data_IF_316800736619
#
_entry.id   IF_316800736619
#
_cell.length_a   1.000
_cell.length_b   1.000
_cell.length_c   1.000
_cell.angle_alpha   90.00
_cell.angle_beta   90.00
_cell.angle_gamma   90.00
#
_symmetry.space_group_name_H-M   'P 1'
#
loop_
_entity.id
_entity.type
_entity.pdbx_description
1 polymer ?
#
# COMPACT_ATOMS: atom_id res chain seq x y z
N UNK A 1 -9.86 5.44 -17.79
CA UNK A 1 -8.54 5.01 -18.54
C UNK A 1 -7.22 5.03 -17.86
N UNK A 2 -6.36 4.01 -18.20
CA UNK A 2 -4.88 3.60 -17.47
C UNK A 2 -4.60 5.09 -18.15
N UNK A 3 -4.12 5.61 -16.70
CA UNK A 3 -3.24 6.81 -16.68
C UNK A 3 -1.86 6.62 -16.90
N UNK A 4 -1.41 7.55 -17.90
CA UNK A 4 0.17 7.53 -18.46
C UNK A 4 1.29 7.48 -17.38
N UNK A 5 0.50 8.45 -16.07
CA UNK A 5 1.24 8.79 -15.02
C UNK A 5 1.01 7.96 -13.82
N UNK A 6 0.62 6.63 -13.65
CA UNK A 6 0.57 5.70 -12.94
C UNK A 6 1.77 4.77 -12.96
N UNK A 7 2.36 4.94 -11.79
CA UNK A 7 4.06 4.77 -11.70
C UNK A 7 3.95 2.80 -11.31
N UNK A 8 2.59 2.19 -10.67
CA UNK A 8 2.20 1.18 -10.31
C UNK A 8 2.18 0.08 -11.67
N UNK A 9 1.84 0.66 -12.44
CA UNK A 9 1.55 -0.34 -14.20
C UNK A 9 2.31 -0.52 -14.58
N UNK A 10 2.95 -1.74 -15.42
CA UNK A 10 3.77 -1.73 -16.45
C UNK A 10 3.86 -0.79 -17.23
N UNK A 11 5.72 -0.89 -17.48
CA UNK A 11 5.88 0.30 -18.36
C UNK A 11 5.34 0.46 -19.66
N UNK A 12 5.33 -1.02 -20.08
CA UNK A 12 4.46 -1.41 -21.49
C UNK A 12 3.17 -0.48 -22.05
N UNK A 13 2.47 -0.81 -20.46
CA UNK A 13 0.92 -0.27 -20.57
C UNK A 13 0.97 1.00 -20.18
N UNK A 14 1.86 1.54 -19.92
CA UNK A 14 1.74 3.14 -19.88
C UNK A 14 1.95 3.43 -21.44
N UNK A 15 3.27 2.87 -22.25
CA UNK A 15 3.43 3.53 -23.08
C UNK A 15 2.56 2.94 -24.41
N UNK A 16 1.29 2.10 -24.16
CA UNK A 16 0.23 1.70 -24.93
C UNK A 16 -0.73 2.77 -24.86
N UNK A 17 -0.77 3.47 -23.51
CA UNK A 17 -1.89 4.28 -23.01
C UNK A 17 -1.48 5.60 -23.89
N UNK A 18 -0.04 6.35 -24.12
CA UNK A 18 0.19 7.44 -25.34
C UNK A 18 0.25 6.85 -25.98
N UNK A 19 0.02 5.80 -26.91
CA UNK A 19 -0.32 5.10 -27.96
C UNK A 19 -1.46 5.32 -28.08
N UNK A 20 -2.75 4.83 -27.56
CA UNK A 20 -4.04 4.53 -28.02
C UNK A 20 -4.35 6.47 -27.66
N UNK A 21 -3.40 6.92 -27.19
CA UNK A 21 -3.86 8.66 -26.55
C UNK A 21 -3.37 9.51 -28.48
N UNK A 22 -2.38 8.86 -28.64
CA UNK A 22 -2.00 9.56 -30.39
C UNK A 22 -2.87 9.30 -31.26
N UNK A 23 -3.35 7.97 -31.09
CA UNK A 23 -3.89 7.29 -32.20
C UNK A 23 -5.91 7.74 -32.36
N UNK A 24 -6.72 8.56 -30.97
CA UNK A 24 -7.33 9.13 -31.08
C UNK A 24 -7.54 10.72 -31.92
N UNK A 25 -7.96 10.82 -33.26
CA UNK A 25 -7.76 11.52 -34.12
C UNK A 25 -9.25 11.55 -34.78
N UNK A 26 -10.34 12.21 -34.43
CA UNK A 26 -11.75 12.70 -35.11
C UNK A 26 -11.15 13.44 -36.26
N UNK A 27 -11.46 12.90 -37.62
CA UNK A 27 -11.53 13.39 -38.99
C UNK A 27 -12.81 14.03 -39.25
N UNK A 28 -12.85 15.44 -39.64
CA UNK A 28 -14.56 16.36 -39.79
C UNK A 28 -14.48 16.13 -41.90
N UNK A 29 -15.21 15.37 -42.08
CA UNK A 29 -15.93 15.27 -43.86
C UNK A 29 -15.67 16.55 -44.16
N UNK A 30 -15.87 17.37 -43.79
CA UNK A 30 -16.57 18.60 -44.08
C UNK A 30 -15.14 19.78 -43.83
N UNK A 31 -14.29 19.16 -43.67
CA UNK A 31 -12.57 20.06 -44.00
C UNK A 31 -12.05 19.40 -44.78
N UNK A 32 -11.32 20.14 -46.01
CA UNK A 32 -10.94 20.09 -47.35
C UNK A 32 -9.52 18.81 -46.66
N UNK A 33 -9.25 17.95 -47.18
CA UNK A 33 -7.68 16.57 -46.96
C UNK A 33 -6.68 17.66 -46.76
N UNK A 34 -6.46 19.05 -47.32
CA UNK A 34 -5.41 19.79 -48.05
C UNK A 34 -5.43 20.39 -46.38
N UNK A 35 -6.02 20.98 -46.09
CA UNK A 35 -5.73 21.66 -44.11
C UNK A 35 -5.08 20.41 -43.61
N UNK A 36 -5.70 18.86 -43.56
CA UNK A 36 -4.99 18.12 -42.40
C UNK A 36 -3.53 18.02 -42.80
N UNK A 37 -3.24 17.90 -44.31
CA UNK A 37 -1.53 18.41 -44.41
C UNK A 37 -0.91 19.25 -44.18
N UNK A 38 -1.68 19.97 -43.74
CA UNK A 38 -0.55 21.65 -43.55
C UNK A 38 -0.66 21.58 -41.76
N UNK A 39 -2.11 20.92 -41.04
CA UNK A 39 -1.75 20.49 -39.89
C UNK A 39 -1.06 19.99 -39.42
N UNK A 40 -0.98 18.89 -39.81
CA UNK A 40 0.14 18.00 -39.51
C UNK A 40 1.73 18.24 -39.93
N UNK A 41 2.05 18.92 -40.49
CA UNK A 41 2.95 19.81 -41.09
C UNK A 41 3.74 20.78 -39.78
N UNK A 42 2.64 21.55 -38.74
CA UNK A 42 2.70 21.72 -37.74
C UNK A 42 2.68 20.63 -36.45
N UNK A 43 2.00 19.53 -36.81
CA UNK A 43 2.59 18.73 -35.50
C UNK A 43 3.75 18.09 -35.46
N UNK A 44 4.56 17.98 -36.75
CA UNK A 44 5.89 17.76 -36.30
C UNK A 44 6.73 18.42 -36.34
N UNK A 45 6.62 19.78 -36.50
CA UNK A 45 7.36 21.18 -35.96
C UNK A 45 7.42 21.54 -33.98
N UNK A 46 5.81 21.13 -33.88
CA UNK A 46 5.58 21.12 -32.76
C UNK A 46 6.31 19.40 -32.03
N UNK A 47 6.27 18.69 -32.38
CA UNK A 47 6.44 17.61 -32.23
C UNK A 47 8.27 17.80 -31.74
N UNK A 48 9.21 18.34 -32.86
CA UNK A 48 10.60 18.58 -32.73
C UNK A 48 10.88 19.34 -31.30
N UNK A 49 10.04 20.67 -30.76
CA UNK A 49 10.28 21.74 -29.98
C UNK A 49 9.43 21.00 -29.05
N UNK A 50 8.69 19.84 -28.76
CA UNK A 50 8.60 19.01 -27.52
C UNK A 50 9.92 17.99 -27.55
N UNK A 51 10.29 17.40 -28.59
CA UNK A 51 12.04 16.88 -28.19
C UNK A 51 12.66 17.64 -27.19
N UNK A 52 13.19 18.82 -28.16
CA UNK A 52 14.54 19.31 -27.98
C UNK A 52 13.87 20.16 -26.18
N UNK A 53 12.70 20.54 -25.96
CA UNK A 53 12.49 20.78 -24.63
C UNK A 53 12.83 19.29 -23.42
N UNK A 54 12.90 18.44 -24.22
CA UNK A 54 12.80 16.91 -23.22
C UNK A 54 11.10 16.14 -22.66
N UNK A 55 10.12 17.07 -23.36
CA UNK A 55 9.04 16.32 -23.33
C UNK A 55 8.94 15.91 -24.02
N UNK A 56 9.79 13.96 -23.78
CA UNK A 56 8.97 12.97 -24.85
C UNK A 56 7.93 12.41 -24.56
N UNK A 57 6.91 12.39 -23.90
CA UNK A 57 5.59 11.88 -23.65
C UNK A 57 4.95 12.45 -24.95
N UNK A 58 4.79 13.96 -24.79
CA UNK A 58 3.99 14.80 -25.38
C UNK A 58 4.46 15.16 -27.13
N UNK A 59 5.82 14.39 -27.17
CA UNK A 59 6.35 14.63 -28.49
C UNK A 59 6.24 13.23 -29.24
N UNK A 60 5.72 12.06 -27.99
CA UNK A 60 6.17 10.96 -28.52
C UNK A 60 4.27 11.06 -29.06
N UNK A 61 3.55 11.74 -28.44
CA UNK A 61 1.86 11.45 -28.74
C UNK A 61 1.88 12.27 -29.67
N UNK A 62 2.41 13.52 -30.17
CA UNK A 62 1.82 13.93 -31.16
C UNK A 62 2.56 13.34 -32.80
N UNK A 63 4.03 12.69 -32.84
CA UNK A 63 4.49 12.37 -33.92
C UNK A 63 3.15 11.03 -34.36
N UNK A 64 2.80 10.15 -33.31
CA UNK A 64 1.67 9.40 -33.12
C UNK A 64 0.70 9.74 -34.22
N UNK A 65 0.06 11.07 -33.29
CA UNK A 65 -1.01 11.62 -34.03
C UNK A 65 -0.86 12.12 -35.38
N UNK A 66 0.11 12.63 -35.86
CA UNK A 66 0.77 12.47 -37.15
C UNK A 66 0.72 11.81 -38.26
N UNK A 67 1.27 10.69 -37.61
CA UNK A 67 1.17 8.81 -38.15
C UNK A 67 -0.34 8.66 -38.39
N UNK A 68 -0.81 8.76 -37.58
CA UNK A 68 -2.61 8.26 -37.74
C UNK A 68 -3.28 9.13 -38.67
N UNK A 69 -2.85 10.74 -38.49
CA UNK A 69 -3.38 11.63 -39.47
C UNK A 69 -3.36 11.09 -41.19
N UNK A 70 -1.69 11.04 -40.75
CA UNK A 70 -1.09 10.75 -42.21
C UNK A 70 -1.82 9.60 -42.94
N UNK A 71 -1.69 8.40 -42.22
CA UNK A 71 -2.15 7.39 -42.56
C UNK A 71 -3.88 6.79 -42.94
N UNK A 72 -4.33 7.68 -41.70
CA UNK A 72 -6.06 7.91 -42.07
C UNK A 72 -6.08 8.59 -43.54
N UNK A 73 -5.52 9.95 -43.83
CA UNK A 73 -5.38 10.63 -45.21
C UNK A 73 -5.20 9.63 -46.20
N UNK A 74 -4.07 8.97 -45.93
CA UNK A 74 -4.01 8.08 -46.73
C UNK A 74 -4.83 6.94 -47.02
N UNK A 75 -5.86 6.17 -46.07
CA UNK A 75 -6.51 5.48 -46.12
C UNK A 75 -7.78 5.94 -46.61
N UNK A 76 -8.25 6.90 -46.39
CA UNK A 76 -9.55 7.85 -46.77
C UNK A 76 -9.20 8.12 -48.55
N UNK A 77 -7.90 8.62 -48.83
CA UNK A 77 -7.85 8.64 -50.44
C UNK A 77 -7.80 7.21 -51.12
N UNK A 78 -7.33 6.29 -50.40
CA UNK A 78 -7.35 4.75 -51.53
C UNK A 78 -8.20 4.22 -51.16
N UNK A 79 -9.25 4.92 -50.39
CA UNK A 79 -10.39 3.40 -50.21
C UNK A 79 -11.80 4.30 -50.04
N UNK A 80 -12.03 5.09 -50.35
CA UNK A 80 -12.77 5.90 -50.36
C UNK A 80 -12.77 6.60 -51.89
N UNK A 81 -13.26 6.58 -52.65
CA UNK A 81 -13.36 7.28 -54.57
C UNK A 81 -14.23 8.53 -54.06
N UNK A 82 -14.55 9.37 -53.00
CA UNK A 82 -15.92 9.80 -52.55
C UNK A 82 -15.74 11.52 -52.20
N UNK A 83 -14.67 11.50 -52.46
CA UNK A 83 -14.70 12.93 -51.59
C UNK A 83 -14.62 13.49 -52.99
N UNK A 84 -15.79 14.95 -52.68
CA UNK A 84 -16.22 15.36 -53.54
C UNK A 84 -14.74 16.05 -54.80
N UNK A 85 -13.99 16.87 -53.96
CA UNK A 85 -12.80 17.60 -54.55
C UNK A 85 -11.52 17.08 -54.65
N UNK A 86 -11.44 15.68 -54.96
CA UNK A 86 -10.47 14.78 -54.95
C UNK A 86 -9.82 14.47 -56.48
N UNK A 87 -10.61 14.46 -57.24
CA UNK A 87 -10.25 14.46 -58.61
C UNK A 87 -9.57 15.44 -59.73
N UNK A 88 -9.76 16.96 -58.75
CA UNK A 88 -9.01 18.21 -58.89
C UNK A 88 -7.90 18.00 -58.48
N UNK A 89 -7.54 17.75 -56.96
CA UNK A 89 -6.71 18.03 -56.56
C UNK A 89 -5.13 17.37 -56.36
N UNK A 90 -4.40 18.66 -57.59
CA UNK A 90 -3.04 17.98 -57.44
C UNK A 90 -2.56 18.26 -56.34
N UNK A 91 -1.98 17.72 -55.03
CA UNK A 91 -1.14 18.21 -53.84
C UNK A 91 0.01 17.69 -54.04
N UNK A 92 0.75 18.68 -54.17
CA UNK A 92 2.05 18.73 -54.53
C UNK A 92 2.50 18.62 -52.89
N UNK A 93 1.98 18.79 -51.92
CA UNK A 93 2.36 18.80 -50.50
C UNK A 93 2.26 17.09 -50.11
N UNK A 94 1.42 16.25 -50.80
CA UNK A 94 1.59 14.84 -50.45
C UNK A 94 3.14 14.13 -50.55
N UNK A 95 3.65 14.79 -51.33
CA UNK A 95 4.98 14.31 -51.69
C UNK A 95 6.23 14.20 -50.48
N UNK A 96 5.93 16.00 -49.84
CA UNK A 96 6.62 16.44 -48.48
C UNK A 96 6.52 15.28 -47.46
N UNK A 97 4.85 15.23 -47.44
CA UNK A 97 4.58 14.62 -46.30
C UNK A 97 4.71 13.27 -46.34
N UNK A 98 5.08 12.53 -47.27
CA UNK A 98 5.28 11.27 -47.58
C UNK A 98 6.72 10.81 -46.92
N UNK A 99 7.62 12.26 -47.50
CA UNK A 99 8.80 12.29 -47.10
C UNK A 99 9.48 12.30 -45.60
N UNK A 100 8.94 13.11 -44.83
CA UNK A 100 8.99 13.41 -43.44
C UNK A 100 8.02 12.36 -42.78
N UNK A 101 6.91 11.51 -43.00
CA UNK A 101 6.71 10.67 -42.62
C UNK A 101 7.52 9.22 -42.76
N UNK A 102 8.29 9.28 -43.82
CA UNK A 102 9.24 8.07 -43.33
C UNK A 102 10.56 8.18 -42.97
N UNK A 103 11.23 9.60 -43.35
CA UNK A 103 12.46 10.07 -43.08
C UNK A 103 12.39 10.71 -41.76
N UNK A 104 11.32 11.09 -40.82
CA UNK A 104 11.32 11.69 -39.74
C UNK A 104 10.23 11.07 -38.53
N UNK A 105 9.03 10.93 -38.84
CA UNK A 105 8.21 10.64 -38.05
C UNK A 105 8.73 9.19 -37.42
N UNK A 106 8.33 8.49 -38.46
CA UNK A 106 8.77 6.54 -37.94
C UNK A 106 10.05 6.49 -37.02
N UNK A 107 10.92 6.62 -37.95
CA UNK A 107 12.66 6.70 -37.24
C UNK A 107 12.16 7.72 -35.28
N UNK A 108 11.68 8.79 -35.80
CA UNK A 108 11.51 9.29 -34.41
C UNK A 108 10.62 8.74 -33.38
N UNK A 109 9.52 8.55 -33.35
CA UNK A 109 8.49 8.00 -33.03
C UNK A 109 9.27 6.35 -32.02
N UNK A 110 10.05 5.79 -33.09
CA UNK A 110 10.87 4.86 -32.40
C UNK A 110 11.74 4.75 -31.55
N UNK A 111 12.74 5.54 -32.05
CA UNK A 111 13.59 6.55 -30.43
C UNK A 111 12.85 6.88 -29.34
N UNK A 112 11.80 7.50 -29.04
CA UNK A 112 10.59 8.35 -28.28
C UNK A 112 10.30 7.23 -27.75
N UNK A 113 9.60 5.94 -28.44
CA UNK A 113 9.51 5.12 -27.46
C UNK A 113 10.21 4.03 -26.88
N UNK A 114 11.42 4.00 -27.22
CA UNK A 114 12.68 3.82 -26.48
C UNK A 114 12.89 4.67 -25.04
N UNK A 115 13.27 5.60 -25.35
CA UNK A 115 13.46 6.43 -24.71
C UNK A 115 12.62 6.22 -23.06
N UNK A 116 10.90 6.69 -23.99
CA UNK A 116 9.91 6.06 -23.01
C UNK A 116 9.93 4.90 -21.83
N UNK A 117 9.87 4.16 -22.59
CA UNK A 117 10.25 2.26 -21.90
C UNK A 117 10.73 2.89 -20.89
N UNK A 118 12.51 2.92 -21.22
CA UNK A 118 13.56 2.94 -20.22
C UNK A 118 13.36 3.57 -19.21
N UNK A 119 12.60 4.83 -19.54
CA UNK A 119 12.32 5.85 -18.19
C UNK A 119 11.56 5.24 -17.44
N UNK A 120 10.20 4.42 -17.85
CA UNK A 120 9.04 3.83 -17.32
C UNK A 120 9.42 2.67 -16.77
N UNK A 121 10.63 2.15 -17.36
CA UNK A 121 11.05 0.95 -16.44
C UNK A 121 12.08 1.25 -15.18
N UNK A 122 12.53 2.62 -15.21
CA UNK A 122 13.17 2.75 -14.44
C UNK A 122 12.81 3.32 -13.09
N UNK A 123 11.26 4.09 -13.47
CA UNK A 123 10.73 4.21 -12.32
C UNK A 123 9.79 3.55 -11.85
N UNK A 124 9.18 2.35 -12.48
CA UNK A 124 8.44 0.91 -12.15
C UNK A 124 9.87 0.46 -11.12
N UNK A 125 10.97 0.31 -11.93
CA UNK A 125 11.86 -0.85 -10.84
C UNK A 125 11.92 0.16 -9.28
N UNK A 126 11.94 1.22 -9.17
CA UNK A 126 12.27 2.33 -7.89
C UNK A 126 10.90 1.62 -7.35
N UNK A 127 9.77 1.92 -8.14
CA UNK A 127 8.22 1.85 -6.78
C UNK A 127 8.44 0.52 -6.85
N UNK A 128 8.64 -0.59 -7.26
CA UNK A 128 8.53 -2.04 -6.36
C UNK A 128 9.66 -2.10 -5.74
N UNK A 129 10.94 -1.83 -5.60
CA UNK A 129 11.95 -1.82 -4.16
C UNK A 129 11.85 -0.85 -3.49
N UNK A 130 10.95 0.24 -3.32
CA UNK A 130 10.11 1.06 -2.55
C UNK A 130 8.74 0.35 -1.41
N UNK A 131 8.43 -0.34 -2.36
CA UNK A 131 7.05 -1.20 -2.06
C UNK A 131 7.56 -2.34 -1.48
N UNK A 132 8.23 -3.06 -1.94
CA UNK A 132 9.33 -4.06 -1.08
C UNK A 132 9.58 -3.43 0.33
N UNK A 133 10.42 -2.75 0.05
CA UNK A 133 10.97 -1.82 1.57
C UNK A 133 9.84 -1.81 2.35
N UNK A 134 8.66 -1.19 2.26
CA UNK A 134 7.70 -0.69 2.94
C UNK A 134 6.47 -1.81 3.46
N UNK A 135 7.07 -3.14 2.89
CA UNK A 135 6.31 -4.16 3.27
C UNK A 135 6.56 -5.10 4.33
N UNK A 136 8.07 -5.01 3.74
CA UNK A 136 9.14 -5.69 4.68
C UNK A 136 9.48 -4.88 6.25
N UNK A 137 9.45 -3.27 6.17
CA UNK A 137 9.02 -2.91 7.60
C UNK A 137 7.51 -3.19 8.10
N UNK A 138 6.79 -3.12 7.52
CA UNK A 138 5.56 -3.70 7.95
C UNK A 138 5.47 -4.81 8.67
N UNK A 139 6.15 -5.59 7.87
CA UNK A 139 5.69 -7.17 8.47
C UNK A 139 6.80 -7.40 9.70
N UNK A 140 7.94 -6.20 9.95
CA UNK A 140 9.01 -6.77 10.64
C UNK A 140 7.49 -5.58 11.92
N UNK A 141 7.30 -4.63 11.87
CA UNK A 141 6.89 -4.10 12.73
C UNK A 141 5.77 -4.90 13.52
N UNK A 142 5.05 -5.63 12.70
CA UNK A 142 3.54 -6.75 12.98
C UNK A 142 4.59 -7.87 13.86
N UNK A 143 6.00 -8.27 13.24
CA UNK A 143 6.18 -9.21 14.19
C UNK A 143 7.06 -8.73 15.27
N UNK A 144 7.40 -7.52 15.87
CA UNK A 144 7.60 -6.71 16.99
C UNK A 144 6.36 -6.86 17.71
N UNK A 145 5.69 -6.19 17.51
CA UNK A 145 4.33 -5.83 18.29
C UNK A 145 3.55 -7.39 18.83
N UNK A 146 3.72 -8.48 17.95
CA UNK A 146 3.13 -9.63 18.44
C UNK A 146 4.20 -10.12 19.44
N UNK A 147 5.53 -10.09 19.55
CA UNK A 147 6.54 -10.69 20.29
C UNK A 147 6.05 -9.95 21.45
N UNK A 148 5.68 -8.36 21.32
CA UNK A 148 5.51 -7.69 22.67
C UNK A 148 4.40 -8.37 23.85
N UNK A 149 3.32 -8.52 22.82
CA UNK A 149 2.00 -9.05 23.18
C UNK A 149 2.23 -10.34 23.86
N UNK A 150 2.77 -10.92 22.97
CA UNK A 150 3.27 -12.26 24.05
C UNK A 150 3.58 -12.09 25.04
N UNK A 151 4.93 -11.31 25.43
CA UNK A 151 5.54 -10.91 26.75
C UNK A 151 4.64 -10.43 27.54
N UNK A 152 3.66 -9.85 27.39
CA UNK A 152 2.89 -9.35 27.81
C UNK A 152 2.07 -9.97 28.80
N UNK A 153 1.54 -10.70 27.79
CA UNK A 153 0.71 -11.74 28.21
C UNK A 153 1.17 -13.24 28.97
N UNK A 154 2.62 -13.35 29.36
CA UNK A 154 3.66 -14.25 29.65
C UNK A 154 3.68 -13.64 30.96
N UNK A 155 4.19 -12.10 31.00
CA UNK A 155 4.23 -11.74 32.76
C UNK A 155 3.02 -11.18 33.27
N UNK A 156 1.57 -11.53 32.95
CA UNK A 156 0.24 -11.39 33.35
C UNK A 156 0.29 -12.90 33.77
N UNK A 157 -0.07 -13.64 33.02
CA UNK A 157 -0.09 -15.39 33.43
C UNK A 157 1.50 -15.32 34.59
N UNK A 158 2.39 -14.79 34.27
CA UNK A 158 3.33 -14.87 35.78
C UNK A 158 2.96 -14.44 36.98
N UNK A 159 2.31 -13.12 36.90
CA UNK A 159 2.01 -12.02 38.17
C UNK A 159 0.57 -12.91 38.70
N UNK A 160 -0.29 -13.79 37.90
CA UNK A 160 -1.61 -14.14 38.21
C UNK A 160 -1.18 -15.83 39.20
N UNK A 161 0.14 -16.38 38.55
CA UNK A 161 0.45 -17.36 39.68
C UNK A 161 1.11 -16.73 40.62
N UNK A 162 1.57 -15.99 40.86
CA UNK A 162 2.41 -15.67 42.11
C UNK A 162 1.17 -14.95 43.20
N UNK A 163 0.22 -14.47 42.81
CA UNK A 163 -0.82 -13.94 43.51
C UNK A 163 -1.75 -14.83 43.96
N UNK A 164 -1.75 -16.22 43.08
CA UNK A 164 -2.99 -17.30 43.65
C UNK A 164 -1.47 -18.21 44.99
N UNK A 165 -0.77 -18.48 44.37
CA UNK A 165 0.48 -18.59 45.71
C UNK A 165 0.97 -17.80 46.79
N UNK A 166 0.57 -16.67 46.17
CA UNK A 166 0.97 -15.77 48.34
C UNK A 166 -0.25 -15.99 48.93
N UNK A 167 -1.73 -16.44 48.03
CA UNK A 167 -2.88 -16.40 48.60
C UNK A 167 -3.16 -17.14 49.43
N UNK A 168 -2.63 -18.43 48.54
CA UNK A 168 -2.34 -19.61 48.98
C UNK A 168 -1.82 -20.23 50.68
N UNK A 169 -0.39 -19.01 50.12
CA UNK A 169 0.49 -19.12 51.60
C UNK A 169 0.32 -18.59 52.88
N UNK A 170 -0.94 -17.01 52.28
CA UNK A 170 -1.39 -16.74 53.15
C UNK A 170 -2.49 -17.30 53.79
N UNK A 171 -3.31 -18.24 53.56
CA UNK A 171 -4.18 -18.79 54.01
C UNK A 171 -3.57 -20.39 54.58
N UNK A 172 -2.35 -21.07 54.35
CA UNK A 172 -2.09 -21.79 55.26
C UNK A 172 -1.51 -21.42 56.43
N UNK A 173 -1.08 -20.09 56.56
CA UNK A 173 -0.24 -19.30 57.81
C UNK A 173 -1.65 -19.09 58.55
N UNK A 174 -2.85 -18.51 58.13
CA UNK A 174 -3.90 -18.47 59.12
C UNK A 174 -3.93 -19.71 59.77
N UNK A 175 -4.60 -20.55 58.72
CA UNK A 175 -5.08 -22.21 59.09
C UNK A 175 -3.63 -22.60 60.95
N UNK A 176 -2.67 -22.36 60.28
CA UNK A 176 -1.08 -22.75 61.22
C UNK A 176 -1.54 -21.61 62.65
N UNK A 177 -1.91 -20.60 62.35
CA UNK A 177 -1.72 -19.62 63.67
C UNK A 177 -3.46 -19.95 64.13
N UNK A 178 -4.37 -20.44 63.78
CA UNK A 178 -5.21 -20.78 64.40
C UNK A 178 -5.61 -22.27 65.03
N UNK A 179 -4.38 -22.76 64.88
CA UNK A 179 -4.55 -24.14 65.36
C UNK A 179 -3.44 -24.32 66.52
N UNK A 180 -2.44 -22.94 66.60
CA UNK A 180 -1.64 -22.69 67.47
C UNK A 180 -2.50 -21.90 68.59
N UNK A 181 -3.54 -21.41 68.28
CA UNK A 181 -4.39 -20.66 68.92
C UNK A 181 -5.49 -21.53 70.15
N UNK A 182 -5.52 -22.40 68.93
CA UNK A 182 -6.46 -23.56 69.38
C UNK A 182 -5.82 -24.69 70.73
N UNK A 183 -4.47 -24.75 70.44
CA UNK A 183 -3.38 -25.47 71.15
C UNK A 183 -2.93 -24.52 72.41
N UNK A 184 -2.68 -23.61 72.65
CA UNK A 184 -2.74 -22.39 73.51
C UNK A 184 -3.96 -22.10 74.32
N UNK A 185 -5.19 -22.39 73.60
CA UNK A 185 -6.51 -22.56 74.75
C UNK A 185 -6.28 -24.02 75.46
N UNK A 186 -6.20 -24.98 74.20
CA UNK A 186 -6.20 -26.10 75.38
C UNK A 186 -5.17 -26.61 76.43
N UNK A 187 -4.06 -25.94 76.41
CA UNK A 187 -2.90 -25.74 77.38
C UNK A 187 -3.64 -25.06 78.29
N UNK A 188 -3.94 -23.84 78.05
CA UNK A 188 -4.72 -23.03 79.36
C UNK A 188 -5.89 -23.50 80.03
N UNK A 189 -6.77 -24.49 79.26
CA UNK A 189 -7.35 -25.21 80.14
C UNK A 189 -7.37 -26.13 80.86
N UNK A 190 -5.91 -26.73 80.65
CA UNK A 190 -5.06 -28.15 80.87
C UNK A 190 -4.21 -27.49 82.71
N UNK A 191 -3.85 -26.41 82.31
CA UNK A 191 -3.30 -25.98 83.37
C UNK A 191 -3.86 -25.24 84.41
N UNK A 192 -4.94 -25.03 84.18
CA UNK A 192 -6.74 -24.59 84.85
C UNK A 192 -6.54 -25.19 85.83
N UNK A 193 -5.35 -25.24 86.95
CA UNK A 193 -5.45 -25.76 88.30
C UNK A 193 -7.03 -25.77 89.07
N UNK A 194 -8.16 -26.30 89.79
CA UNK A 194 -9.24 -26.01 90.18
C UNK A 194 -8.49 -26.02 91.67
N UNK A 195 -7.70 -24.92 91.79
CA UNK A 195 -6.83 -24.86 93.59
C UNK A 195 -7.98 -24.12 93.74
N UNK A 196 -8.66 -23.26 93.32
CA UNK A 196 -9.58 -22.07 94.19
C UNK A 196 -10.97 -23.09 94.49
N UNK A 197 -11.21 -23.79 93.77
CA UNK A 197 -12.70 -24.36 94.08
C UNK A 197 -12.68 -25.45 95.07
N UNK A 198 -11.79 -25.95 96.10
CA UNK A 198 -11.20 -27.10 97.03
C UNK A 198 -10.94 -26.18 98.42
N UNK A 199 -10.22 -25.12 98.11
CA UNK A 199 -10.23 -23.87 99.55
C UNK A 199 -11.61 -23.63 99.50
N UNK A 200 -12.48 -23.40 99.19
CA UNK A 200 -13.80 -22.87 99.15
C UNK A 200 -14.62 -23.61 99.93
N UNK A 201 -14.75 -24.55 99.61
CA UNK A 201 -15.39 -26.25 99.81
C UNK A 201 -14.90 -26.35 101.47
N UNK A 202 -13.00 -26.26 102.08
CA UNK A 202 -12.58 -26.61 103.62
C UNK A 202 -13.25 -25.39 104.00
N UNK A 203 -13.24 -23.99 103.72
CA UNK A 203 -14.04 -22.94 104.16
C UNK A 203 -15.88 -22.97 104.55
N UNK A 204 -16.01 -23.25 103.67
CA UNK A 204 -17.48 -23.58 103.71
C UNK A 204 -17.90 -24.74 105.33
N UNK A 205 -16.91 -25.88 104.61
CA UNK A 205 -17.36 -26.59 105.78
C UNK A 205 -17.10 -26.29 107.44
N UNK A 206 -15.86 -25.28 107.58
CA UNK A 206 -15.80 -24.73 108.78
C UNK A 206 -16.81 -23.80 109.00
N UNK A 207 -17.52 -22.99 108.38
CA UNK A 207 -18.51 -22.16 108.73
C UNK A 207 -20.15 -22.90 109.04
N UNK A 208 -20.22 -23.86 108.96
CA UNK A 208 -21.44 -24.83 108.96
C UNK A 208 -21.39 -25.46 110.57
N UNK A 209 -19.99 -25.79 111.51
CA UNK A 209 -19.94 -26.28 112.62
C UNK A 209 -19.74 -25.47 113.92
N UNK A 210 -20.41 -23.82 113.82
CA UNK A 210 -20.39 -23.19 114.51
C UNK A 210 -21.72 -22.67 114.92
#
# INVERSE_FOLDING_TARGET
MADHNDVSLQPEERVRALTKKGSTVEVNDDVPPRRYFRSGMEMIRMANIYTDEGNIEHAFVLYNKYITISLFTKALIEKLPKHRDYKTANIPEKKDTLKKLKDVAFPQAEILKKALLRRFEQEYAQYVVKKKAEDDALAQEQSKQRALDAERERVAEMQRRQREQEQFSAFEEMIRRQELEKERQRVLLEFATPTQAELWRLVASCVANW
#
